data_IF_185430301666
#
_entry.id   IF_185430301666
#
_cell.length_a   1.000
_cell.length_b   1.000
_cell.length_c   1.000
_cell.angle_alpha   90.00
_cell.angle_beta   90.00
_cell.angle_gamma   90.00
#
_symmetry.space_group_name_H-M   'P 1'
#
loop_
_entity.id
_entity.type
_entity.pdbx_description
1 polymer ?
#
# COMPACT_ATOMS: atom_id res chain seq x y z
N UNK A 1 37.34 -8.07 -8.39
CA UNK A 1 36.11 -8.91 -7.78
C UNK A 1 34.83 -8.97 -8.44
N UNK A 2 34.53 -9.70 -8.89
CA UNK A 2 32.93 -9.32 -9.47
C UNK A 2 32.12 -9.28 -8.18
N UNK A 3 30.90 -8.45 -8.09
CA UNK A 3 30.24 -8.72 -7.19
C UNK A 3 29.02 -9.38 -7.80
N UNK A 4 28.82 -10.99 -7.30
CA UNK A 4 27.98 -11.42 -7.38
C UNK A 4 26.31 -10.94 -8.38
N UNK A 5 26.52 -11.98 -9.24
CA UNK A 5 25.18 -12.51 -10.13
C UNK A 5 24.26 -13.43 -9.25
N UNK A 6 24.22 -12.30 -8.15
CA UNK A 6 23.51 -14.22 -7.09
C UNK A 6 21.91 -12.98 -7.62
N UNK A 7 21.59 -13.50 -8.52
CA UNK A 7 19.57 -13.76 -7.95
C UNK A 7 18.74 -13.81 -6.50
N UNK A 8 18.25 -13.39 -6.42
CA UNK A 8 17.36 -13.56 -5.00
C UNK A 8 17.01 -15.27 -4.81
N UNK A 9 17.06 -15.95 -3.68
CA UNK A 9 16.69 -17.15 -3.69
C UNK A 9 15.72 -17.61 -3.64
N UNK A 10 14.51 -16.50 -3.58
CA UNK A 10 12.98 -16.72 -4.14
C UNK A 10 12.53 -16.10 -5.49
N UNK A 11 11.63 -16.35 -5.66
CA UNK A 11 10.53 -15.71 -6.85
C UNK A 11 9.22 -15.20 -5.89
N UNK A 12 8.97 -14.32 -7.09
CA UNK A 12 7.83 -13.69 -6.75
C UNK A 12 6.20 -14.67 -6.26
N UNK A 13 6.42 -15.97 -6.54
CA UNK A 13 5.03 -17.02 -6.33
C UNK A 13 5.66 -17.50 -5.21
N UNK A 14 6.79 -16.93 -4.60
CA UNK A 14 7.44 -17.52 -3.08
C UNK A 14 6.70 -16.83 -1.89
N UNK A 15 7.20 -15.47 -2.21
CA UNK A 15 6.59 -13.98 -1.66
C UNK A 15 4.85 -14.31 -1.39
N UNK A 16 4.02 -14.44 -2.83
CA UNK A 16 3.14 -14.41 -2.36
C UNK A 16 2.34 -15.93 -1.87
N UNK A 17 3.09 -17.05 -1.83
CA UNK A 17 2.48 -18.11 -1.45
C UNK A 17 2.71 -17.95 0.35
N UNK A 18 3.95 -17.20 0.48
CA UNK A 18 4.29 -16.95 2.25
C UNK A 18 3.11 -15.84 2.58
N UNK A 19 2.35 -15.25 1.72
CA UNK A 19 0.96 -14.47 2.03
C UNK A 19 0.24 -14.82 2.71
N UNK A 20 -0.27 -15.62 1.24
CA UNK A 20 -1.24 -16.68 1.31
C UNK A 20 -1.37 -17.61 2.56
N UNK A 21 -0.51 -18.40 3.22
CA UNK A 21 -0.36 -19.13 3.90
C UNK A 21 -0.18 -18.46 5.35
N UNK A 22 0.09 -17.36 5.42
CA UNK A 22 0.52 -16.44 6.53
C UNK A 22 -1.47 -16.33 6.95
N UNK A 23 -2.33 -16.01 5.84
CA UNK A 23 -3.20 -15.26 5.89
C UNK A 23 -4.44 -16.46 5.81
N UNK A 24 -3.97 -18.14 5.70
CA UNK A 24 -4.80 -19.31 6.43
C UNK A 24 -4.77 -19.62 7.48
N UNK A 25 -3.15 -18.77 8.08
CA UNK A 25 -3.58 -19.47 9.33
C UNK A 25 -3.41 -18.59 10.52
N UNK A 26 -4.43 -16.93 10.39
CA UNK A 26 -4.73 -15.81 11.06
C UNK A 26 -6.34 -16.33 11.17
N UNK A 27 -7.01 -16.86 10.70
CA UNK A 27 -8.16 -17.18 10.29
C UNK A 27 -9.57 -16.19 9.54
N UNK A 28 -10.30 -16.52 9.42
CA UNK A 28 -11.10 -16.12 8.43
C UNK A 28 -11.62 -14.34 8.56
N UNK A 29 -11.54 -13.81 9.40
CA UNK A 29 -11.32 -12.53 9.82
C UNK A 29 -10.83 -11.35 8.85
N UNK A 30 -9.55 -11.99 8.10
CA UNK A 30 -8.71 -10.94 7.84
C UNK A 30 -9.40 -10.72 6.32
N UNK A 31 -9.84 -9.83 5.88
CA UNK A 31 -10.35 -9.67 4.05
C UNK A 31 -8.96 -9.74 3.33
N UNK A 32 -9.90 -11.06 2.26
CA UNK A 32 -8.90 -11.80 1.50
C UNK A 32 -8.54 -10.58 0.32
N UNK A 33 -9.07 -9.53 0.58
CA UNK A 33 -8.35 -7.91 -0.66
C UNK A 33 -8.84 -7.39 0.40
N UNK A 34 -7.86 -6.04 -0.30
CA UNK A 34 -8.27 -4.87 0.19
C UNK A 34 -9.31 -3.86 -0.28
N UNK A 35 -10.21 -3.14 0.65
CA UNK A 35 -11.48 -2.92 0.46
C UNK A 35 -11.38 -1.55 -0.10
N UNK A 36 -12.16 -0.83 -0.76
CA UNK A 36 -12.39 0.80 -0.72
C UNK A 36 -14.06 0.70 -0.79
N UNK A 37 -14.34 2.15 -0.03
CA UNK A 37 -15.10 3.03 0.66
C UNK A 37 -15.38 4.13 -0.03
N UNK A 38 -16.59 3.70 -1.00
CA UNK A 38 -16.78 4.89 -2.10
C UNK A 38 -17.81 6.02 -1.37
N UNK A 39 -17.06 7.33 -1.32
CA UNK A 39 -17.71 8.44 -1.62
C UNK A 39 -18.22 9.12 -2.46
N UNK A 40 -19.49 9.33 -2.66
CA UNK A 40 -20.23 10.02 -3.52
C UNK A 40 -20.12 11.54 -2.72
N UNK A 41 -19.74 12.50 -3.71
CA UNK A 41 -19.87 13.67 -3.08
C UNK A 41 -21.59 14.60 -4.28
N UNK A 42 -21.89 15.02 -3.62
CA UNK A 42 -22.75 16.17 -4.54
C UNK A 42 -22.14 16.89 -5.42
N UNK A 43 -22.42 17.15 -6.59
CA UNK A 43 -21.44 17.88 -7.98
C UNK A 43 -22.10 19.29 -7.07
N UNK A 44 -21.12 19.81 -6.62
CA UNK A 44 -20.98 21.09 -6.26
C UNK A 44 -20.40 21.95 -7.69
N UNK A 45 -21.74 23.15 -8.34
CA UNK A 45 -21.06 23.98 -9.84
C UNK A 45 -19.97 24.76 -9.04
N UNK A 46 -18.63 23.82 -9.87
CA UNK A 46 -17.31 24.66 -9.97
C UNK A 46 -16.10 24.75 -8.82
N UNK A 47 -16.01 23.83 -8.13
CA UNK A 47 -14.99 23.45 -7.11
C UNK A 47 -14.79 22.39 -6.96
N UNK A 48 -15.14 21.27 -7.11
CA UNK A 48 -14.19 19.91 -7.67
C UNK A 48 -13.99 19.84 -9.11
N UNK A 49 -12.97 19.97 -9.70
CA UNK A 49 -12.32 18.85 -10.54
C UNK A 49 -12.17 17.96 -10.33
N UNK A 50 -12.77 17.17 -9.51
CA UNK A 50 -13.32 15.57 -8.96
C UNK A 50 -13.44 14.57 -10.91
N UNK A 51 -12.98 15.25 -11.78
CA UNK A 51 -13.08 14.22 -13.24
C UNK A 51 -12.27 12.89 -13.11
N UNK A 52 -11.87 12.53 -12.08
CA UNK A 52 -11.44 11.42 -12.12
C UNK A 52 -11.60 10.41 -10.65
N UNK A 53 -12.11 10.91 -9.62
CA UNK A 53 -12.25 10.28 -8.33
C UNK A 53 -10.83 10.40 -7.89
N UNK A 54 -11.15 11.26 -6.30
CA UNK A 54 -9.54 11.11 -5.16
C UNK A 54 -9.18 9.62 -5.01
N UNK A 55 -8.22 8.94 -4.91
CA UNK A 55 -8.53 7.65 -3.84
C UNK A 55 -7.22 7.90 -3.04
N UNK A 56 -7.65 7.52 -1.51
CA UNK A 56 -6.55 8.13 -0.21
C UNK A 56 -6.55 7.05 0.69
N UNK A 57 -5.86 6.90 1.92
CA UNK A 57 -6.33 6.26 3.09
C UNK A 57 -6.79 7.50 3.93
N UNK A 58 -7.70 7.24 4.55
CA UNK A 58 -8.45 8.35 5.66
C UNK A 58 -8.28 7.30 7.02
N UNK A 59 -8.05 7.91 8.28
CA UNK A 59 -7.78 7.16 9.50
C UNK A 59 -9.75 6.88 9.69
N UNK A 60 -10.06 5.79 10.37
CA UNK A 60 -11.53 5.53 9.89
C UNK A 60 -12.12 5.83 11.22
N UNK A 61 -11.51 6.37 11.86
CA UNK A 61 -12.41 7.55 12.99
C UNK A 61 -12.67 8.76 12.26
N UNK A 62 -11.97 9.37 11.36
CA UNK A 62 -12.29 10.47 10.50
C UNK A 62 -13.20 10.35 9.23
N UNK A 63 -13.22 9.23 9.05
CA UNK A 63 -13.97 9.10 7.69
C UNK A 63 -15.28 9.80 7.70
N UNK A 64 -16.45 9.88 8.93
CA UNK A 64 -17.14 10.38 8.46
C UNK A 64 -17.00 12.10 8.57
N UNK A 65 -16.77 12.58 9.27
CA UNK A 65 -16.08 14.06 9.65
C UNK A 65 -15.41 14.47 8.18
N UNK A 66 -14.18 13.92 7.25
CA UNK A 66 -14.11 13.87 6.17
C UNK A 66 -15.13 14.14 5.50
N UNK A 67 -15.85 13.02 5.25
CA UNK A 67 -16.87 13.39 4.27
C UNK A 67 -17.69 14.36 4.36
N UNK A 68 -17.96 14.86 6.07
CA UNK A 68 -18.90 15.99 6.06
C UNK A 68 -18.59 17.33 5.68
N UNK A 69 -17.26 17.39 5.90
CA UNK A 69 -16.19 18.74 5.42
C UNK A 69 -16.30 18.64 3.93
N UNK A 70 -15.81 17.53 3.19
CA UNK A 70 -15.98 17.45 1.80
C UNK A 70 -17.51 18.36 1.52
N UNK A 71 -18.97 17.14 1.64
CA UNK A 71 -20.34 17.39 1.47
C UNK A 71 -20.72 19.13 1.55
N UNK A 72 -19.72 19.96 2.47
CA UNK A 72 -20.40 21.20 3.19
C UNK A 72 -19.59 22.15 2.21
N UNK A 73 -17.88 22.16 2.17
CA UNK A 73 -16.46 22.71 2.07
C UNK A 73 -16.31 22.54 0.11
N UNK A 74 -16.59 21.41 -0.20
CA UNK A 74 -16.14 21.00 -1.58
C UNK A 74 -14.72 20.82 -1.32
N UNK A 75 -13.58 21.21 -2.15
CA UNK A 75 -12.12 20.95 -2.71
C UNK A 75 -11.96 21.70 -1.27
N UNK A 76 -12.01 22.93 -0.66
CA UNK A 76 -11.61 23.33 0.62
C UNK A 76 -11.55 22.59 2.44
N UNK A 77 -12.72 21.70 1.86
CA UNK A 77 -12.99 20.26 3.13
C UNK A 77 -12.10 19.68 2.84
N UNK A 78 -11.11 19.48 1.53
CA UNK A 78 -10.36 18.51 1.32
C UNK A 78 -8.55 18.84 1.86
N UNK A 79 -8.59 19.85 2.74
CA UNK A 79 -7.22 20.33 3.29
C UNK A 79 -6.59 19.33 3.93
N UNK A 80 -6.57 17.66 3.63
CA UNK A 80 -5.25 17.03 4.30
C UNK A 80 -4.68 16.67 3.45
N UNK A 81 -3.38 16.74 3.41
CA UNK A 81 -2.04 16.64 2.71
C UNK A 81 -1.48 15.29 2.84
N UNK A 82 -2.10 14.22 2.38
CA UNK A 82 -1.39 12.66 2.38
C UNK A 82 0.06 13.00 2.12
N UNK A 83 0.93 12.37 2.86
CA UNK A 83 2.29 12.07 2.39
C UNK A 83 2.44 11.17 0.84
N UNK A 84 3.13 11.92 0.06
CA UNK A 84 2.72 11.24 -1.62
C UNK A 84 3.41 9.63 -1.35
N UNK A 85 4.25 9.31 -0.74
CA UNK A 85 3.54 7.85 -0.64
C UNK A 85 2.49 7.12 -0.47
N UNK A 86 2.20 7.47 0.79
CA UNK A 86 0.94 6.55 1.13
C UNK A 86 0.19 6.91 -0.33
N UNK A 87 -0.26 8.04 -1.04
CA UNK A 87 -1.12 8.38 -2.04
C UNK A 87 -0.74 7.96 -3.08
N UNK A 88 0.28 7.38 -3.48
CA UNK A 88 0.89 6.37 -4.84
C UNK A 88 0.52 5.10 -4.02
N UNK A 89 0.55 4.49 -2.84
CA UNK A 89 0.33 3.37 -2.52
C UNK A 89 -1.44 2.98 -2.83
N UNK A 90 -1.81 3.74 -2.77
CA UNK A 90 -3.60 3.98 -2.55
C UNK A 90 -4.18 3.90 -3.44
N UNK A 91 -3.20 4.51 -4.83
CA UNK A 91 -3.57 4.96 -6.22
C UNK A 91 -3.35 3.30 -7.11
N UNK A 92 -2.01 3.14 -6.64
CA UNK A 92 -1.88 1.30 -6.78
C UNK A 92 -2.55 0.58 -6.38
N UNK A 93 -3.36 0.82 -5.24
CA UNK A 93 -4.21 -0.71 -4.69
C UNK A 93 -5.48 -0.13 -5.50
N UNK A 94 -5.96 0.81 -5.81
CA UNK A 94 -7.26 1.06 -6.46
C UNK A 94 -7.27 0.41 -7.79
N UNK A 95 -6.12 0.84 -8.82
CA UNK A 95 -5.67 -0.07 -10.24
C UNK A 95 -5.86 -0.97 -10.36
N UNK A 96 -4.98 -2.21 -8.57
CA UNK A 96 -4.95 -3.02 -8.60
C UNK A 96 -6.22 -3.91 -7.83
N UNK A 97 -7.60 -3.28 -7.85
CA UNK A 97 -8.42 -3.77 -7.17
C UNK A 97 -9.69 -5.11 -7.17
N UNK A 98 -9.41 -5.25 -8.32
CA UNK A 98 -9.63 -6.66 -8.49
C UNK A 98 -8.96 -7.84 -8.93
N UNK A 99 -7.91 -7.58 -8.73
CA UNK A 99 -6.40 -8.23 -8.69
C UNK A 99 -5.86 -8.44 -7.39
N UNK A 100 -6.08 -9.57 -6.54
CA UNK A 100 -5.48 -9.80 -5.17
C UNK A 100 -4.19 -9.94 -5.13
N UNK A 101 -3.53 -10.80 -6.37
CA UNK A 101 -2.04 -10.47 -6.43
C UNK A 101 -1.54 -9.64 -6.55
N UNK A 102 -1.64 -9.20 -7.17
CA UNK A 102 -1.13 -7.76 -7.16
C UNK A 102 -1.73 -6.90 -6.38
N UNK A 103 -2.67 -6.46 -5.26
CA UNK A 103 -2.77 -6.32 -4.30
C UNK A 103 -1.83 -6.73 -3.03
N UNK A 104 -1.85 -7.89 -3.16
CA UNK A 104 -0.56 -8.32 -1.98
C UNK A 104 0.93 -7.80 -2.75
N UNK A 105 1.40 -7.86 -3.93
CA UNK A 105 2.73 -7.13 -4.54
C UNK A 105 3.07 -5.96 -3.88
N UNK A 106 1.90 -5.19 -4.11
CA UNK A 106 1.67 -3.36 -3.69
C UNK A 106 1.93 -3.49 -2.43
N UNK A 107 1.12 -4.21 -1.37
CA UNK A 107 1.32 -4.00 0.39
C UNK A 107 3.03 -4.60 0.65
N UNK A 108 3.48 -5.53 0.14
CA UNK A 108 4.87 -5.98 0.38
C UNK A 108 5.46 -5.18 0.32
N UNK A 109 5.39 -4.55 -1.46
CA UNK A 109 6.61 -3.76 -1.68
C UNK A 109 6.46 -2.42 -0.81
N UNK A 110 5.48 -1.99 -0.80
CA UNK A 110 5.29 -0.42 -0.13
C UNK A 110 5.72 -0.61 1.67
N UNK A 111 5.97 -2.04 2.55
CA UNK A 111 6.09 -2.52 3.72
C UNK A 111 7.70 -2.18 3.07
N UNK A 112 8.34 -2.85 2.29
CA UNK A 112 9.59 -3.01 1.99
C UNK A 112 10.53 -1.45 1.65
N UNK A 113 9.74 -1.04 0.88
CA UNK A 113 10.19 0.76 0.89
C UNK A 113 10.77 1.60 1.54
N UNK A 114 9.19 1.59 2.95
CA UNK A 114 9.18 2.18 4.07
C UNK A 114 10.91 1.78 4.62
N UNK A 115 10.68 0.44 4.89
CA UNK A 115 11.78 -0.31 6.07
C UNK A 115 13.17 0.54 5.14
N UNK A 116 13.50 0.48 4.01
CA UNK A 116 14.89 0.73 3.36
C UNK A 116 15.05 2.15 3.22
N UNK A 117 13.96 2.86 3.70
CA UNK A 117 13.63 4.51 3.54
C UNK A 117 14.37 4.77 5.10
N UNK A 118 13.69 4.22 6.19
CA UNK A 118 13.94 4.62 6.97
C UNK A 118 14.69 3.32 8.06
N UNK A 119 15.73 3.03 7.32
CA UNK A 119 16.13 1.30 7.64
C UNK A 119 16.83 1.11 9.28
N UNK A 120 16.30 0.57 9.80
CA UNK A 120 16.34 0.66 11.62
C UNK A 120 17.81 0.35 11.34
N UNK A 121 18.82 0.47 12.94
CA UNK A 121 19.72 0.06 13.15
C UNK A 121 20.40 -1.51 12.95
N UNK A 122 19.35 -2.09 13.25
CA UNK A 122 19.67 -3.44 14.07
C UNK A 122 19.36 -4.37 12.47
N UNK A 123 19.00 -3.44 11.58
CA UNK A 123 18.52 -4.77 10.29
C UNK A 123 19.22 -3.90 8.97
N UNK A 124 20.75 -3.29 9.67
CA UNK A 124 21.87 -3.19 8.63
C UNK A 124 22.31 -4.84 8.52
N UNK A 125 22.91 -4.52 7.47
CA UNK A 125 23.94 -5.43 6.79
C UNK A 125 22.62 -7.12 5.99
N UNK A 126 22.08 -8.28 6.35
CA UNK A 126 21.51 -9.22 5.54
C UNK A 126 20.28 -9.10 5.63
N UNK A 127 19.99 -8.10 6.37
CA UNK A 127 18.00 -7.82 6.59
C UNK A 127 18.09 -6.95 5.43
N UNK A 128 18.79 -5.44 4.79
CA UNK A 128 18.56 -4.80 3.76
C UNK A 128 19.08 -5.30 3.03
N UNK A 129 19.73 -6.22 2.72
CA UNK A 129 20.15 -6.68 1.64
C UNK A 129 18.83 -7.75 1.47
N UNK A 130 18.01 -8.70 2.46
CA UNK A 130 16.87 -9.39 2.22
C UNK A 130 15.88 -7.77 1.40
N UNK A 131 15.72 -6.85 2.01
CA UNK A 131 14.40 -5.75 1.27
C UNK A 131 15.26 -5.59 -0.17
N UNK A 132 16.26 -5.34 -0.13
CA UNK A 132 16.61 -5.00 -1.51
C UNK A 132 16.34 -5.85 -2.61
N UNK A 133 16.28 -7.51 -1.95
CA UNK A 133 16.47 -8.78 -3.13
C UNK A 133 14.55 -9.02 -2.84
N UNK A 134 13.46 -8.60 -2.05
CA UNK A 134 12.15 -8.29 -2.24
C UNK A 134 12.08 -7.64 -3.27
N UNK A 135 12.25 -6.52 -2.93
CA UNK A 135 11.61 -4.95 -3.63
C UNK A 135 12.39 -5.50 -5.18
N UNK A 136 13.35 -6.36 -5.62
CA UNK A 136 14.03 -6.59 -6.80
C UNK A 136 12.92 -7.87 -7.39
N UNK A 137 12.65 -8.61 -6.93
CA UNK A 137 11.44 -9.54 -7.27
C UNK A 137 10.09 -9.18 -7.47
N UNK A 138 9.80 -8.27 -6.93
CA UNK A 138 8.71 -7.18 -6.91
C UNK A 138 8.36 -5.99 -7.88
N UNK A 139 9.61 -5.79 -8.22
CA UNK A 139 10.01 -4.66 -8.54
C UNK A 139 10.41 -4.61 -10.07
N UNK A 140 11.60 -5.28 -10.34
CA UNK A 140 12.69 -5.06 -11.37
C UNK A 140 12.49 -6.26 -12.40
N UNK A 141 12.32 -7.24 -11.67
CA UNK A 141 12.56 -8.59 -12.29
C UNK A 141 11.79 -8.40 -13.64
N UNK A 142 12.22 -9.08 -14.72
CA UNK A 142 11.28 -9.57 -15.83
C UNK A 142 9.95 -10.32 -16.05
N UNK A 143 10.18 -10.89 -14.25
CA UNK A 143 9.00 -11.69 -14.26
C UNK A 143 8.16 -11.00 -13.05
N UNK A 144 8.69 -9.78 -13.01
CA UNK A 144 8.15 -9.03 -11.84
C UNK A 144 6.41 -8.92 -11.75
N UNK A 145 5.37 -9.03 -10.81
CA UNK A 145 4.23 -8.28 -11.29
C UNK A 145 4.43 -7.03 -11.28
N UNK A 146 5.09 -6.17 -11.22
CA UNK A 146 4.78 -4.73 -11.37
C UNK A 146 5.36 -4.43 -12.67
N UNK A 147 6.48 -5.30 -13.25
CA UNK A 147 6.30 -5.16 -14.85
C UNK A 147 5.78 -5.77 -16.07
N UNK A 148 5.15 -7.14 -15.30
CA UNK A 148 3.94 -7.99 -15.90
C UNK A 148 3.12 -7.08 -16.07
N UNK A 149 2.41 -6.07 -15.67
CA UNK A 149 1.16 -5.46 -15.70
C UNK A 149 1.32 -3.59 -15.53
N UNK A 150 3.02 -3.32 -15.90
CA UNK A 150 3.17 -2.15 -15.99
C UNK A 150 3.23 -1.39 -14.96
N UNK A 151 3.05 -1.24 -13.50
CA UNK A 151 2.70 -0.85 -12.65
C UNK A 151 3.84 0.21 -12.30
N UNK A 152 3.56 1.55 -11.59
CA UNK A 152 4.85 2.48 -11.00
C UNK A 152 5.14 1.92 -9.91
N UNK A 153 6.61 1.92 -9.86
CA UNK A 153 7.02 1.79 -8.62
C UNK A 153 7.47 3.30 -8.13
N UNK A 154 7.68 3.21 -6.38
CA UNK A 154 7.76 4.20 -5.70
C UNK A 154 9.51 5.01 -6.40
N UNK A 155 9.10 6.23 -6.41
CA UNK A 155 10.20 7.15 -6.26
C UNK A 155 11.05 7.46 -5.09
N UNK A 156 12.21 7.62 -5.29
CA UNK A 156 13.24 7.84 -3.81
C UNK A 156 12.36 8.92 -3.19
N UNK A 157 11.71 9.61 -3.55
CA UNK A 157 11.11 11.05 -2.60
C UNK A 157 9.81 10.86 -2.04
N UNK A 158 9.24 9.32 -2.67
CA UNK A 158 8.11 9.02 -2.20
C UNK A 158 8.18 7.80 -0.85
N UNK A 159 8.71 8.86 0.30
CA UNK A 159 8.51 8.50 1.63
C UNK A 159 7.25 7.80 2.42
N UNK A 160 7.36 7.06 3.24
CA UNK A 160 5.95 6.66 3.91
C UNK A 160 4.71 5.97 2.76
N UNK A 161 5.55 5.03 2.17
CA UNK A 161 4.56 4.46 1.18
C UNK A 161 3.76 3.69 2.14
N UNK A 162 3.06 3.43 3.02
CA UNK A 162 2.23 2.89 3.92
C UNK A 162 1.66 3.98 4.98
N UNK A 163 0.30 4.16 5.57
CA UNK A 163 0.38 5.23 6.64
C UNK A 163 0.55 5.32 7.60
N UNK A 164 0.87 3.77 8.14
CA UNK A 164 1.70 3.43 9.05
C UNK A 164 2.60 2.04 9.55
N UNK A 165 3.83 1.97 10.17
CA UNK A 165 4.40 1.26 10.27
C UNK A 165 4.57 0.58 11.88
N UNK A 166 4.60 -0.47 11.75
CA UNK A 166 5.09 -1.52 13.57
C UNK A 166 6.56 -0.92 13.67
N UNK A 167 7.61 -1.22 12.82
CA UNK A 167 9.12 -1.05 13.09
C UNK A 167 9.33 0.52 13.37
N UNK A 168 9.94 0.50 14.57
CA UNK A 168 10.70 1.56 14.83
C UNK A 168 11.93 1.09 15.44
N UNK A 169 12.66 1.56 15.94
CA UNK A 169 14.20 1.20 16.57
C UNK A 169 14.30 0.04 17.69
N UNK A 170 13.49 0.38 18.72
CA UNK A 170 13.01 -0.25 19.66
C UNK A 170 12.72 -2.16 19.28
N UNK A 171 11.33 -1.88 18.80
CA UNK A 171 10.30 -3.62 17.71
C UNK A 171 11.55 -3.95 16.66
N UNK A 172 12.43 -2.98 16.32
CA UNK A 172 13.27 -3.93 15.04
C UNK A 172 14.48 -4.67 15.53
N UNK A 173 14.85 -4.30 16.65
CA UNK A 173 15.50 -5.40 17.36
C UNK A 173 15.04 -6.41 17.55
N UNK A 174 14.05 -6.64 18.34
CA UNK A 174 13.20 -7.86 18.81
C UNK A 174 12.89 -8.86 17.35
N UNK A 175 12.37 -8.02 16.06
CA UNK A 175 12.19 -8.37 14.87
C UNK A 175 12.43 -8.53 13.59
N UNK A 176 13.83 -8.61 13.69
CA UNK A 176 14.83 -8.63 12.99
C UNK A 176 14.52 -9.79 11.98
N UNK A 177 13.79 -10.04 10.53
CA UNK A 177 13.66 -11.12 9.64
C UNK A 177 14.88 -11.67 9.19
N UNK A 178 14.71 -13.21 9.56
CA UNK A 178 15.84 -14.09 8.81
C UNK A 178 15.51 -14.53 7.96
N UNK A 179 14.55 -14.79 7.24
CA UNK A 179 13.99 -15.03 5.93
C UNK A 179 13.53 -13.92 5.19
N UNK A 180 12.80 -14.23 4.05
CA UNK A 180 11.29 -14.00 3.38
C UNK A 180 10.62 -13.99 4.04
N UNK A 181 10.10 -14.76 4.57
CA UNK A 181 8.75 -15.32 4.64
C UNK A 181 8.94 -14.99 6.02
N UNK A 182 9.45 -14.69 7.09
CA UNK A 182 9.75 -13.78 8.30
C UNK A 182 9.04 -12.06 7.85
N UNK A 183 9.60 -11.66 6.85
CA UNK A 183 9.57 -10.47 6.55
C UNK A 183 8.40 -10.19 5.66
N UNK A 184 7.81 -11.47 4.89
CA UNK A 184 6.03 -11.55 4.33
C UNK A 184 5.43 -11.02 5.73
N UNK A 185 5.77 -12.01 7.07
CA UNK A 185 4.54 -11.77 7.96
C UNK A 185 4.93 -10.58 8.74
N UNK A 186 5.54 -9.99 8.64
CA UNK A 186 5.80 -8.55 8.88
C UNK A 186 5.01 -7.58 8.03
N UNK A 187 4.87 -7.64 7.01
CA UNK A 187 4.62 -7.13 5.93
C UNK A 187 2.91 -7.58 6.18
N UNK A 188 2.48 -8.44 6.06
CA UNK A 188 1.14 -8.48 6.46
C UNK A 188 0.49 -8.46 7.80
N UNK A 189 1.38 -7.90 8.64
CA UNK A 189 0.87 -7.54 10.15
C UNK A 189 0.84 -6.24 10.12
N UNK A 190 1.70 -5.38 9.17
CA UNK A 190 1.16 -3.95 8.83
C UNK A 190 -0.30 -3.68 7.82
N UNK A 191 -0.09 -4.56 6.55
CA UNK A 191 -1.13 -4.60 6.19
C UNK A 191 -2.35 -4.94 6.60
N UNK A 192 -2.58 -5.44 7.89
CA UNK A 192 -4.00 -5.94 8.96
C UNK A 192 -3.83 -4.34 9.30
N UNK A 193 -3.23 -3.72 10.16
CA UNK A 193 -3.38 -2.79 10.77
C UNK A 193 -3.29 -1.47 10.16
N UNK A 194 -2.77 -1.25 9.10
CA UNK A 194 -3.11 -0.21 8.23
C UNK A 194 -4.86 -0.34 7.76
N UNK A 195 -4.88 -1.34 6.90
CA UNK A 195 -6.43 -1.47 6.58
C UNK A 195 -7.62 -1.61 7.99
N UNK A 196 -7.16 -1.75 9.01
CA UNK A 196 -8.21 -1.92 10.34
C UNK A 196 -8.08 -0.72 11.02
N UNK A 197 -6.99 0.35 11.06
CA UNK A 197 -6.82 1.71 11.38
C UNK A 197 -7.47 2.79 9.97
N UNK A 198 -7.24 2.08 8.86
CA UNK A 198 -7.35 3.31 7.97
C UNK A 198 -8.34 2.57 7.00
N UNK A 199 -8.71 3.35 6.07
CA UNK A 199 -9.70 3.40 4.98
C UNK A 199 -9.69 4.03 3.85
N UNK A 200 -9.24 2.71 3.02
CA UNK A 200 -9.16 3.33 1.87
C UNK A 200 -10.25 3.89 0.87
N UNK A 201 -10.18 4.95 0.72
CA UNK A 201 -11.47 5.83 0.00
C UNK A 201 -11.38 6.41 -1.48
N UNK A 202 -12.29 5.96 -2.39
CA UNK A 202 -12.33 6.30 -3.07
C UNK A 202 -13.78 7.74 -3.39
N UNK A 203 -13.28 8.74 -3.69
CA UNK A 203 -14.20 10.20 -3.48
C UNK A 203 -14.63 10.29 -4.87
N UNK A 204 -15.91 10.31 -5.37
CA UNK A 204 -16.03 10.92 -6.75
C UNK A 204 -17.67 11.35 -6.52
N UNK A 205 -17.53 12.16 -7.88
CA UNK A 205 -19.12 13.01 -7.89
C UNK A 205 -20.09 11.99 -8.22
N UNK A 206 -21.39 12.55 -7.81
CA UNK A 206 -22.59 11.78 -7.93
C UNK A 206 -23.02 12.20 -9.32
N UNK A 207 -22.01 12.42 -10.41
CA UNK A 207 -22.85 12.44 -11.63
C UNK A 207 -23.70 11.14 -12.32
N UNK A 208 -23.94 10.05 -11.44
CA UNK A 208 -24.79 9.23 -12.15
C UNK A 208 -26.59 9.04 -12.52
N UNK A 209 -26.64 9.85 -11.70
CA UNK A 209 -28.05 10.73 -11.84
C UNK A 209 -28.62 11.55 -12.94
N UNK A 210 -27.39 11.50 -14.25
CA UNK A 210 -27.89 12.33 -15.49
C UNK A 210 -27.30 11.82 -16.82
N UNK A 211 -27.91 11.07 -17.03
CA UNK A 211 -27.93 9.90 -18.49
C UNK A 211 -29.42 10.38 -18.90
N UNK A 212 -29.70 11.11 -19.81
CA UNK A 212 -30.70 11.41 -20.62
C UNK A 212 -31.14 10.37 -21.27
N UNK A 213 -31.97 9.90 -21.35
CA UNK A 213 -32.66 8.68 -22.59
C UNK A 213 -32.84 9.47 -23.92
#
# INVERSE_FOLDING_TARGET
MNMDDRSPPFTWQDLFFAWTLTRSTHDYYVPASVRFTEILLPSHEGYLKIGSGIVDWWPAEQVSRRRSALSRGGSLGAYWRPRKGTLHTAELLYECKDNLELQVAVLIAASAWDKRNTLPYSWRGDVSRLLQQVLEVILDRPDSPFRQHHLPAWHHRMRDALPMTIINEEFAECTRPRNYKDFVHIAFIESILATTIWTLVLVSDDRRGLRPV
#
